data_IF_305515113192
#
_entry.id   IF_305515113192
#
_cell.length_a   1.000
_cell.length_b   1.000
_cell.length_c   1.000
_cell.angle_alpha   90.00
_cell.angle_beta   90.00
_cell.angle_gamma   90.00
#
_symmetry.space_group_name_H-M   'P 1'
#
loop_
_entity.id
_entity.type
_entity.pdbx_description
1 polymer ?
#
# COMPACT_ATOMS: atom_id res chain seq x y z
N UNK A 1 10.26 13.56 5.07
CA UNK A 1 10.63 12.14 5.84
C UNK A 1 9.88 11.86 6.89
N UNK A 2 9.37 10.55 6.11
CA UNK A 2 8.07 9.75 7.37
C UNK A 2 8.33 9.70 8.29
N UNK A 3 8.13 10.12 9.25
CA UNK A 3 8.38 10.11 10.81
C UNK A 3 7.59 9.17 11.46
N UNK A 4 6.79 8.55 11.10
CA UNK A 4 5.82 7.82 11.72
C UNK A 4 5.72 6.44 11.19
N UNK A 5 6.91 5.84 10.46
CA UNK A 5 7.10 4.70 10.37
C UNK A 5 9.12 3.99 10.90
N UNK A 6 8.57 2.73 11.73
CA UNK A 6 9.89 3.09 12.34
C UNK A 6 9.90 1.10 11.75
N UNK A 7 11.27 0.84 11.83
CA UNK A 7 11.78 -0.39 11.27
C UNK A 7 12.73 -1.54 12.42
N UNK A 8 12.48 -2.60 13.26
CA UNK A 8 12.86 -3.22 14.01
C UNK A 8 13.82 -4.40 13.39
N UNK A 9 14.73 -4.39 12.94
CA UNK A 9 15.43 -6.12 12.54
C UNK A 9 15.93 -6.90 13.72
N UNK A 10 15.49 -8.32 13.77
CA UNK A 10 15.85 -8.87 14.97
C UNK A 10 17.03 -10.00 14.45
N UNK A 11 17.91 -10.38 14.81
CA UNK A 11 18.89 -11.28 13.98
C UNK A 11 19.26 -12.34 15.29
N UNK A 12 18.28 -13.46 15.11
CA UNK A 12 18.64 -14.66 15.85
C UNK A 12 20.04 -15.31 15.86
N UNK A 13 20.63 -16.32 16.59
CA UNK A 13 21.76 -17.31 16.74
C UNK A 13 21.12 -18.44 15.72
N UNK A 14 22.37 -19.29 15.45
CA UNK A 14 21.99 -20.30 13.89
C UNK A 14 20.63 -21.23 14.77
N UNK A 15 20.13 -21.56 14.22
CA UNK A 15 18.98 -22.75 14.20
C UNK A 15 19.46 -24.23 14.90
N UNK A 16 20.84 -24.18 14.96
CA UNK A 16 21.49 -25.55 16.03
C UNK A 16 21.18 -25.03 17.15
N UNK A 17 21.43 -23.42 17.64
CA UNK A 17 21.98 -23.07 19.13
C UNK A 17 20.36 -22.56 19.53
N UNK A 18 19.21 -22.65 19.23
CA UNK A 18 17.97 -22.77 19.49
C UNK A 18 17.00 -23.71 19.51
N UNK A 19 16.14 -23.30 20.46
CA UNK A 19 15.17 -24.73 20.68
C UNK A 19 14.03 -23.99 19.15
N UNK A 20 13.81 -23.04 19.64
CA UNK A 20 12.31 -22.48 18.59
C UNK A 20 13.33 -21.90 17.10
N UNK A 21 11.73 -22.49 16.13
CA UNK A 21 12.20 -21.87 14.53
C UNK A 21 11.89 -20.18 14.78
N UNK A 22 12.57 -20.18 13.36
CA UNK A 22 12.21 -18.28 13.18
C UNK A 22 11.00 -18.08 13.33
N UNK A 23 9.56 -19.01 12.64
CA UNK A 23 8.25 -19.28 12.35
C UNK A 23 7.76 -18.51 13.67
N UNK A 24 7.58 -19.90 14.85
CA UNK A 24 7.27 -19.85 15.90
C UNK A 24 7.87 -18.60 17.05
N UNK A 25 8.62 -17.84 16.76
CA UNK A 25 9.34 -16.64 17.58
C UNK A 25 8.72 -15.58 16.77
N UNK A 26 8.08 -15.61 15.33
CA UNK A 26 7.02 -14.35 14.51
C UNK A 26 5.94 -14.71 15.02
N UNK A 27 5.64 -15.87 15.57
CA UNK A 27 4.06 -16.12 15.34
C UNK A 27 3.39 -15.53 17.07
N UNK A 28 4.67 -15.63 17.92
CA UNK A 28 4.72 -15.21 19.51
C UNK A 28 4.71 -13.82 19.44
N UNK A 29 5.78 -13.36 18.60
CA UNK A 29 5.51 -11.99 18.44
C UNK A 29 4.54 -11.06 18.20
N UNK A 30 3.86 -11.68 16.71
CA UNK A 30 2.27 -11.56 16.29
C UNK A 30 1.26 -11.11 17.31
N UNK A 31 1.03 -12.65 18.16
CA UNK A 31 0.14 -12.31 19.24
C UNK A 31 0.34 -11.06 19.80
N UNK A 32 1.69 -10.61 20.10
CA UNK A 32 1.68 -10.07 21.70
C UNK A 32 1.78 -8.45 21.12
N UNK A 33 2.05 -7.95 19.88
CA UNK A 33 2.02 -6.72 19.36
C UNK A 33 0.37 -6.75 19.50
N UNK A 34 -0.66 -7.27 18.79
CA UNK A 34 -2.09 -7.57 18.38
C UNK A 34 -2.56 -6.64 19.53
N UNK A 35 -1.86 -6.35 20.65
CA UNK A 35 -2.71 -5.52 21.98
C UNK A 35 -2.14 -3.92 21.97
N UNK A 36 -1.22 -3.81 21.08
CA UNK A 36 -0.63 -2.19 21.46
C UNK A 36 -1.35 -1.64 20.44
N UNK A 37 -2.52 -0.74 21.19
CA UNK A 37 -3.11 0.34 20.10
C UNK A 37 -2.04 1.49 20.01
N UNK A 38 -3.06 1.96 18.15
CA UNK A 38 -2.75 3.11 17.73
C UNK A 38 -1.69 2.78 16.89
N UNK A 39 -0.77 1.55 17.00
CA UNK A 39 0.47 1.68 15.88
C UNK A 39 -0.29 0.40 14.71
N UNK A 40 0.15 0.40 13.57
CA UNK A 40 -0.16 -0.88 12.94
C UNK A 40 1.65 -1.47 12.70
N UNK A 41 1.51 -2.31 13.67
CA UNK A 41 2.42 -3.13 13.89
C UNK A 41 2.73 -4.43 13.02
N UNK A 42 3.47 -4.88 12.17
CA UNK A 42 3.97 -6.22 11.17
C UNK A 42 4.88 -7.02 11.55
N UNK A 43 5.27 -8.16 11.93
CA UNK A 43 6.23 -9.31 11.84
C UNK A 43 6.20 -9.77 10.87
N UNK A 44 7.43 -10.07 10.77
CA UNK A 44 8.30 -10.97 9.18
C UNK A 44 9.37 -11.57 9.57
N UNK A 45 9.49 -12.86 9.02
CA UNK A 45 10.42 -13.56 8.93
C UNK A 45 11.61 -13.87 7.72
N UNK A 46 12.38 -12.82 7.57
CA UNK A 46 13.42 -12.60 5.79
C UNK A 46 14.52 -13.96 6.42
N UNK A 47 14.24 -14.99 5.27
CA UNK A 47 15.38 -15.79 5.53
C UNK A 47 16.45 -15.12 4.45
N UNK A 48 17.74 -14.77 5.15
CA UNK A 48 19.04 -14.87 4.39
C UNK A 48 19.27 -15.73 3.50
N UNK A 49 18.89 -17.15 3.02
CA UNK A 49 19.43 -17.75 1.99
C UNK A 49 18.65 -17.04 0.85
N UNK A 50 19.14 -16.50 0.12
CA UNK A 50 19.52 -16.36 -1.11
C UNK A 50 18.66 -15.15 -1.72
N UNK A 51 18.89 -14.03 -1.85
CA UNK A 51 18.23 -12.59 -2.64
C UNK A 51 16.75 -12.48 -2.83
N UNK A 52 16.36 -11.57 -1.94
CA UNK A 52 15.57 -10.62 -1.63
C UNK A 52 14.65 -11.09 -2.36
N UNK A 53 13.48 -11.05 -1.72
CA UNK A 53 12.39 -10.31 -1.76
C UNK A 53 11.17 -10.83 -0.60
N UNK A 54 11.59 -10.13 1.00
CA UNK A 54 10.55 -9.96 1.65
C UNK A 54 9.33 -10.54 0.92
N UNK A 55 8.40 -10.89 2.24
CA UNK A 55 7.05 -11.03 2.59
C UNK A 55 5.80 -11.71 1.41
N UNK A 56 7.23 -12.86 0.77
CA UNK A 56 6.42 -13.62 -0.28
C UNK A 56 5.69 -14.49 0.14
N UNK A 57 3.93 -13.95 -0.28
CA UNK A 57 3.45 -15.12 0.22
C UNK A 57 3.47 -16.63 -0.76
N UNK A 58 3.01 -17.77 -0.06
CA UNK A 58 3.73 -18.96 -0.67
C UNK A 58 2.77 -19.23 -1.80
N UNK A 59 1.12 -18.60 -2.02
CA UNK A 59 0.13 -18.08 -3.23
C UNK A 59 -0.37 -16.70 -3.09
N UNK A 60 0.11 -16.65 -4.74
CA UNK A 60 -0.56 -14.96 -4.89
C UNK A 60 -1.50 -15.25 -5.94
N UNK A 61 -2.51 -14.18 -5.98
CA UNK A 61 -3.59 -14.18 -6.97
C UNK A 61 -3.47 -12.63 -7.56
N UNK A 62 -3.61 -12.56 -8.32
CA UNK A 62 -3.14 -11.70 -9.72
C UNK A 62 -4.78 -11.16 -9.83
N UNK A 63 -5.46 -10.38 -9.65
CA UNK A 63 -6.75 -10.08 -9.84
C UNK A 63 -6.59 -8.70 -10.87
N UNK A 64 -7.21 -8.93 -12.36
CA UNK A 64 -6.65 -7.86 -13.47
C UNK A 64 -8.54 -7.29 -13.51
N UNK A 65 -8.09 -5.88 -14.13
CA UNK A 65 -9.55 -5.37 -14.38
C UNK A 65 -9.22 -3.62 -14.62
N UNK A 66 -9.94 -3.32 -15.66
CA UNK A 66 -9.93 -1.92 -16.15
C UNK A 66 -10.39 -0.67 -14.86
N UNK A 67 -11.63 -1.32 -14.49
CA UNK A 67 -12.28 -0.70 -13.27
C UNK A 67 -11.65 -1.19 -12.29
N UNK A 68 -11.01 0.58 -11.18
CA UNK A 68 -10.01 0.56 -10.19
C UNK A 68 -11.25 0.08 -9.18
N UNK A 69 -11.97 0.68 -9.23
CA UNK A 69 -13.65 0.17 -7.94
C UNK A 69 -13.79 -1.18 -7.67
N UNK A 70 -14.11 -1.30 -9.21
CA UNK A 70 -14.80 -2.92 -9.07
C UNK A 70 -13.68 -3.62 -8.71
N UNK A 71 -12.26 -3.36 -9.36
CA UNK A 71 -11.06 -4.29 -8.94
C UNK A 71 -10.43 -4.02 -7.52
N UNK A 72 -10.55 -2.99 -6.61
CA UNK A 72 -10.10 -3.02 -5.23
C UNK A 72 -11.63 -4.19 -4.38
N UNK A 73 -12.97 -3.39 -4.59
CA UNK A 73 -14.02 -4.21 -4.25
C UNK A 73 -13.32 -5.44 -4.09
N UNK A 74 -13.10 -6.59 -5.48
CA UNK A 74 -13.46 -7.78 -5.79
C UNK A 74 -12.01 -8.55 -4.95
N UNK A 75 -10.71 -7.70 -5.18
CA UNK A 75 -9.99 -7.68 -3.96
C UNK A 75 -10.22 -8.35 -2.82
N UNK A 76 -10.92 -7.13 -1.99
CA UNK A 76 -11.72 -7.32 -0.75
C UNK A 76 -12.34 -8.37 -0.42
N UNK A 77 -13.30 -8.50 -1.41
CA UNK A 77 -13.81 -9.93 -1.55
C UNK A 77 -12.78 -10.91 -1.24
N UNK A 78 -12.79 -11.21 -2.26
CA UNK A 78 -11.61 -12.24 -1.96
C UNK A 78 -10.50 -12.54 -0.82
N UNK A 79 -10.20 -11.33 -0.31
CA UNK A 79 -9.11 -11.18 0.94
C UNK A 79 -10.20 -12.09 1.76
N UNK A 80 -11.65 -11.44 2.08
CA UNK A 80 -12.13 -12.13 3.20
C UNK A 80 -12.54 -13.38 3.11
N UNK A 81 -12.88 -13.69 1.88
CA UNK A 81 -12.71 -15.38 1.54
C UNK A 81 -11.69 -16.04 2.30
N UNK A 82 -10.97 -15.89 1.59
CA UNK A 82 -9.41 -15.97 2.47
C UNK A 82 -8.86 -16.23 3.81
N UNK A 83 -9.06 -15.03 4.25
CA UNK A 83 -9.18 -15.08 5.74
C UNK A 83 -10.05 -15.86 6.55
N UNK A 84 -11.37 -16.15 6.11
CA UNK A 84 -12.13 -17.22 6.67
C UNK A 84 -11.80 -18.42 6.70
N UNK A 85 -10.61 -19.00 5.96
CA UNK A 85 -10.17 -20.39 5.45
C UNK A 85 -8.85 -20.71 6.58
N UNK A 86 -9.16 -21.91 7.85
CA UNK A 86 -8.20 -22.40 8.80
C UNK A 86 -7.06 -22.57 8.04
N UNK A 87 -6.65 -22.51 6.58
CA UNK A 87 -5.60 -23.42 6.24
C UNK A 87 -4.93 -22.23 5.75
N UNK A 88 -5.29 -20.89 5.21
CA UNK A 88 -4.62 -19.18 5.15
C UNK A 88 -3.99 -18.74 6.13
N UNK A 89 -3.03 -17.92 6.39
CA UNK A 89 -2.54 -17.52 6.95
C UNK A 89 -1.58 -16.03 6.58
N UNK A 90 -1.84 -15.04 6.90
CA UNK A 90 -1.03 -14.08 6.84
C UNK A 90 -1.82 -13.55 5.18
N UNK A 91 -2.95 -13.49 4.97
CA UNK A 91 -3.66 -12.48 4.08
C UNK A 91 -3.29 -11.04 3.66
N UNK A 92 -3.05 -11.01 2.74
CA UNK A 92 -2.28 -9.32 2.32
C UNK A 92 -2.88 -9.20 0.73
N UNK A 93 -3.89 -8.05 1.02
CA UNK A 93 -4.12 -7.44 -0.32
C UNK A 93 -3.33 -6.13 -0.59
N UNK A 94 -2.69 -5.73 -1.91
CA UNK A 94 -2.09 -4.80 -2.28
C UNK A 94 -2.94 -3.22 -2.16
N UNK A 95 -4.06 -3.65 -2.33
CA UNK A 95 -4.68 -2.26 -2.56
C UNK A 95 -5.37 -1.87 -0.88
N UNK A 96 -4.80 -2.41 -0.08
CA UNK A 96 -4.99 -1.95 1.50
C UNK A 96 -3.70 -0.79 1.55
N UNK A 97 -2.66 -0.78 0.75
CA UNK A 97 -1.61 0.10 1.26
C UNK A 97 -1.62 1.04 0.72
N UNK A 98 -3.49 1.91 0.63
CA UNK A 98 -3.84 2.93 0.19
C UNK A 98 -3.71 3.95 1.47
N UNK A 99 -2.87 5.29 1.76
CA UNK A 99 -2.67 6.32 2.02
C UNK A 99 -3.89 7.08 2.27
N UNK A 100 -4.03 7.88 2.96
CA UNK A 100 -5.14 9.01 3.71
C UNK A 100 -4.70 10.23 2.42
N UNK A 101 -5.17 10.16 1.08
CA UNK A 101 -5.46 11.67 0.35
C UNK A 101 -5.76 12.66 0.63
N UNK A 102 -5.99 13.71 0.77
CA UNK A 102 -6.35 14.89 1.10
C UNK A 102 -6.59 15.83 -0.25
N UNK A 103 -7.50 15.52 -0.82
CA UNK A 103 -7.90 16.00 -2.22
C UNK A 103 -8.50 17.48 -2.08
N UNK A 104 -7.99 18.63 -2.24
CA UNK A 104 -8.35 20.30 -2.78
C UNK A 104 -8.66 20.29 -3.81
N UNK A 105 -9.79 20.66 -4.07
CA UNK A 105 -11.02 21.28 -4.99
C UNK A 105 -11.25 23.01 -5.07
N UNK A 106 -10.81 23.50 -5.57
CA UNK A 106 -10.74 25.08 -6.02
C UNK A 106 -11.85 25.05 -6.95
N UNK A 107 -12.98 26.25 -6.27
CA UNK A 107 -14.09 26.53 -6.36
C UNK A 107 -13.22 27.91 -7.57
N UNK A 108 -13.41 27.51 -8.82
CA UNK A 108 -13.09 29.23 -9.12
C UNK A 108 -13.65 29.72 -9.50
N UNK A 109 -15.17 29.94 -9.47
CA UNK A 109 -16.24 30.96 -9.49
C UNK A 109 -16.01 31.69 -8.34
N UNK A 110 -16.10 31.09 -7.16
CA UNK A 110 -15.93 31.87 -5.81
C UNK A 110 -14.81 32.53 -5.54
N UNK A 111 -13.39 31.65 -6.02
CA UNK A 111 -12.27 32.35 -6.09
C UNK A 111 -12.18 33.67 -6.64
N UNK A 112 -12.94 33.92 -8.05
CA UNK A 112 -12.99 35.23 -8.89
C UNK A 112 -13.91 36.12 -8.56
N UNK A 113 -14.67 35.56 -7.46
CA UNK A 113 -15.61 36.89 -6.95
C UNK A 113 -14.75 37.26 -5.88
N UNK A 114 -13.72 37.01 -5.58
CA UNK A 114 -12.59 37.41 -4.39
C UNK A 114 -11.42 38.15 -4.93
N UNK A 115 -11.54 37.56 -6.24
CA UNK A 115 -10.38 38.40 -6.91
C UNK A 115 -9.09 37.45 -6.64
N UNK A 116 -9.24 35.91 -6.16
CA UNK A 116 -8.07 35.00 -6.44
C UNK A 116 -7.92 34.32 -8.00
N UNK A 117 -6.98 34.41 -7.76
CA UNK A 117 -6.46 33.27 -8.77
C UNK A 117 -6.38 31.95 -8.00
N UNK A 118 -6.44 30.91 -8.88
CA UNK A 118 -6.11 29.38 -8.77
C UNK A 118 -4.90 29.20 -7.82
N UNK A 119 -3.78 29.62 -8.76
CA UNK A 119 -2.54 29.78 -8.26
C UNK A 119 -2.05 30.26 -6.83
N UNK A 120 -2.62 31.75 -6.24
CA UNK A 120 -2.66 32.11 -5.50
C UNK A 120 -3.10 31.14 -4.14
N UNK A 121 -4.07 30.72 -4.38
CA UNK A 121 -4.69 29.84 -3.42
C UNK A 121 -4.16 28.51 -3.36
N UNK A 122 -3.43 27.65 -4.44
CA UNK A 122 -2.47 26.53 -4.06
C UNK A 122 -1.11 27.14 -3.36
N UNK A 123 -0.49 28.66 -3.75
CA UNK A 123 0.85 28.77 -3.17
C UNK A 123 0.25 29.23 -1.58
N UNK A 124 -0.92 29.49 -0.96
CA UNK A 124 -0.91 29.85 0.07
C UNK A 124 -1.13 28.58 1.52
N UNK A 125 -2.07 27.93 0.56
CA UNK A 125 -2.20 26.27 1.11
C UNK A 125 -0.58 25.23 1.12
N UNK A 126 0.08 25.54 -0.17
CA UNK A 126 2.03 25.10 -0.14
C UNK A 126 2.64 25.48 0.88
N UNK A 127 2.48 27.31 1.00
CA UNK A 127 3.18 27.81 2.48
C UNK A 127 2.48 27.58 3.36
N UNK A 128 1.28 26.99 3.89
CA UNK A 128 0.95 26.78 5.05
C UNK A 128 1.00 25.69 5.53
N UNK A 129 1.64 24.71 4.70
CA UNK A 129 1.67 22.90 5.12
C UNK A 129 2.78 22.91 4.72
N UNK A 130 3.92 23.35 3.84
CA UNK A 130 5.32 22.64 3.23
C UNK A 130 6.06 23.67 4.31
N UNK A 131 5.80 24.94 4.38
CA UNK A 131 6.80 26.02 4.35
C UNK A 131 6.90 26.92 2.82
N UNK A 132 7.28 27.83 2.97
CA UNK A 132 8.18 28.43 2.02
C UNK A 132 9.64 29.15 1.96
N UNK A 133 10.92 29.23 1.37
CA UNK A 133 12.32 29.43 2.03
C UNK A 133 11.46 30.91 1.20
N UNK A 134 12.04 31.42 2.21
CA UNK A 134 11.79 33.28 2.18
C UNK A 134 13.10 33.78 1.69
N UNK A 135 14.30 33.36 1.97
CA UNK A 135 15.73 33.68 1.87
C UNK A 135 16.75 32.60 2.43
N UNK A 136 17.92 32.57 2.12
CA UNK A 136 19.29 31.73 2.74
C UNK A 136 19.90 33.42 3.07
N UNK A 137 20.13 33.20 4.52
CA UNK A 137 21.49 33.36 5.44
C UNK A 137 22.91 33.15 5.41
N UNK A 138 23.56 33.74 4.90
CA UNK A 138 25.25 33.39 5.04
C UNK A 138 25.49 33.59 6.62
N UNK A 139 25.65 32.69 7.07
CA UNK A 139 26.44 32.35 8.36
C UNK A 139 28.13 32.68 7.95
N UNK A 140 28.78 31.96 7.19
CA UNK A 140 29.83 32.02 7.08
C UNK A 140 30.38 31.78 5.15
N UNK A 141 31.64 32.20 4.75
CA UNK A 141 31.83 32.11 3.05
C UNK A 141 31.36 30.46 2.81
N UNK A 142 31.37 29.70 3.63
CA UNK A 142 30.82 28.00 3.08
C UNK A 142 29.76 27.55 3.76
N UNK A 143 28.86 28.02 4.80
CA UNK A 143 27.86 27.74 5.47
C UNK A 143 26.53 28.61 4.98
N UNK A 144 25.69 28.37 4.85
CA UNK A 144 23.72 29.35 4.21
C UNK A 144 22.89 28.47 5.43
N UNK A 145 22.03 28.93 5.90
CA UNK A 145 20.87 28.59 6.59
C UNK A 145 20.11 29.34 5.56
N UNK A 146 18.54 28.12 5.58
CA UNK A 146 17.45 28.79 4.53
C UNK A 146 16.56 28.90 5.51
N UNK A 147 15.72 29.98 5.52
CA UNK A 147 14.84 31.09 6.46
C UNK A 147 13.66 30.60 5.64
N UNK A 148 12.98 29.95 6.31
CA UNK A 148 11.64 29.39 5.98
C UNK A 148 10.26 29.64 6.59
N UNK A 149 9.36 30.08 6.29
CA UNK A 149 8.30 30.80 6.51
C UNK A 149 7.33 29.64 6.62
N UNK A 150 6.36 29.41 7.62
CA UNK A 150 5.46 28.13 7.47
C UNK A 150 4.17 28.93 8.50
N UNK A 151 3.05 28.15 8.75
CA UNK A 151 1.99 28.07 9.24
C UNK A 151 2.51 27.49 10.95
N UNK A 152 2.33 28.18 11.85
CA UNK A 152 2.23 27.64 12.87
C UNK A 152 2.09 26.56 13.39
N UNK A 153 2.80 25.34 13.69
CA UNK A 153 2.42 24.41 14.03
C UNK A 153 1.01 23.76 15.16
N UNK A 154 1.03 24.51 15.61
CA UNK A 154 -0.14 24.87 16.61
C UNK A 154 -1.76 25.23 16.14
N UNK A 155 -1.43 25.70 14.97
CA UNK A 155 -2.53 26.03 13.99
C UNK A 155 -2.75 25.04 12.44
N UNK A 156 -1.63 24.32 12.41
CA UNK A 156 -1.62 23.50 10.54
C UNK A 156 -1.35 22.33 11.75
N UNK A 157 -1.57 21.70 11.97
CA UNK A 157 -0.84 19.93 12.37
C UNK A 157 -1.42 19.23 11.75
N UNK A 158 -3.13 19.12 11.50
CA UNK A 158 -3.34 18.01 11.02
C UNK A 158 -3.97 18.75 9.85
N UNK A 159 -4.86 17.25 9.16
CA UNK A 159 -5.79 17.72 7.63
C UNK A 159 -6.39 18.42 8.16
N UNK A 160 -7.88 18.50 9.11
CA UNK A 160 -8.84 19.30 9.63
C UNK A 160 -8.18 20.38 9.89
N UNK A 161 -7.19 20.78 9.75
CA UNK A 161 -6.96 22.26 10.69
C UNK A 161 -6.62 23.11 9.26
N UNK A 162 -6.38 22.22 8.40
CA UNK A 162 -6.48 23.01 6.80
C UNK A 162 -7.45 24.51 6.74
N UNK A 163 -8.42 23.71 7.32
CA UNK A 163 -10.05 24.67 7.51
C UNK A 163 -10.19 26.05 8.00
N UNK A 164 -9.07 25.93 9.05
CA UNK A 164 -8.09 27.09 9.47
C UNK A 164 -7.34 28.28 8.76
N UNK A 165 -7.08 27.77 7.52
CA UNK A 165 -5.89 28.69 7.24
C UNK A 165 -6.95 29.66 6.01
N UNK A 166 -6.31 31.14 6.53
CA UNK A 166 -6.63 32.35 6.21
C UNK A 166 -6.45 32.57 4.58
N UNK A 167 -6.94 33.63 3.61
CA UNK A 167 -6.67 34.09 2.59
C UNK A 167 -7.01 35.25 2.66
N UNK A 168 -5.83 36.41 2.40
CA UNK A 168 -5.91 37.81 2.04
C UNK A 168 -6.42 37.92 0.67
N UNK A 169 -7.57 38.56 0.56
CA UNK A 169 -8.25 39.16 -0.73
C UNK A 169 -8.74 40.51 -0.57
N UNK A 170 -8.79 41.24 -1.41
CA UNK A 170 -9.10 42.64 -1.90
C UNK A 170 -10.15 43.09 -0.91
N UNK A 171 -11.46 41.99 -0.61
CA UNK A 171 -12.20 42.53 -0.05
C UNK A 171 -12.18 42.39 1.64
N UNK A 172 -10.88 41.98 2.46
CA UNK A 172 -10.68 41.37 3.56
C UNK A 172 -9.80 40.04 3.23
N UNK A 173 -9.42 39.27 4.82
CA UNK A 173 -9.05 37.95 4.93
C UNK A 173 -10.42 37.28 5.08
N UNK A 174 -10.65 35.84 4.47
CA UNK A 174 -11.29 35.26 4.07
C UNK A 174 -11.16 33.80 4.89
N UNK A 175 -11.63 32.78 4.70
CA UNK A 175 -11.43 31.43 5.24
C UNK A 175 -10.67 30.52 3.74
N UNK A 176 -10.08 29.42 3.87
CA UNK A 176 -10.02 28.95 2.59
C UNK A 176 -10.95 28.57 2.19
N UNK A 177 -11.93 28.17 2.95
CA UNK A 177 -13.10 26.92 2.75
C UNK A 177 -13.97 27.82 2.15
N UNK A 178 -13.67 28.86 2.14
CA UNK A 178 -14.88 29.66 1.33
C UNK A 178 -15.02 29.31 0.03
N UNK A 179 -13.53 28.95 -0.27
CA UNK A 179 -13.12 29.30 -2.12
C UNK A 179 -12.40 28.08 -2.56
N UNK A 180 -12.73 26.90 -1.28
CA UNK A 180 -11.79 25.34 -1.91
C UNK A 180 -12.85 24.26 -1.15
N UNK A 181 -12.98 22.99 -1.45
CA UNK A 181 -13.66 21.96 -0.59
C UNK A 181 -12.19 20.78 -0.55
N UNK A 182 -12.45 20.75 0.58
CA UNK A 182 -11.26 19.48 1.04
C UNK A 182 -12.19 18.43 1.10
N UNK A 183 -11.63 17.06 0.69
CA UNK A 183 -12.05 16.02 0.71
C UNK A 183 -10.96 14.77 1.22
N UNK A 184 -11.05 14.26 2.24
CA UNK A 184 -10.03 13.56 2.55
C UNK A 184 -10.71 12.25 2.40
N UNK A 185 -10.15 11.30 1.47
CA UNK A 185 -10.26 9.63 0.56
C UNK A 185 -9.25 8.89 0.64
N UNK A 186 -9.54 7.60 0.92
CA UNK A 186 -8.61 6.60 0.52
C UNK A 186 -7.68 6.87 -0.68
N UNK A 187 -6.96 7.14 -0.95
CA UNK A 187 -6.17 7.47 -2.18
C UNK A 187 -5.32 5.78 -2.80
N UNK A 188 -5.05 5.88 -3.92
CA UNK A 188 -4.68 4.51 -4.08
C UNK A 188 -3.34 5.28 -4.34
N UNK A 189 -2.54 4.77 -3.45
CA UNK A 189 -0.55 5.11 -3.26
C UNK A 189 -0.32 4.73 -4.46
N UNK A 190 -0.02 3.50 -4.97
CA UNK A 190 0.22 3.00 -6.32
C UNK A 190 -0.71 1.93 -7.23
N UNK A 191 -0.80 2.62 -8.74
CA UNK A 191 -1.87 2.11 -9.31
C UNK A 191 -0.89 1.23 -10.60
N UNK A 192 -0.68 -0.50 -10.31
CA UNK A 192 -0.19 -0.89 -10.77
C UNK A 192 -0.90 -1.55 -11.88
N UNK A 193 0.25 -1.88 -13.01
CA UNK A 193 -0.08 -2.30 -14.58
C UNK A 193 0.81 -3.43 -14.84
N UNK A 194 0.17 -4.60 -15.57
CA UNK A 194 0.74 -5.44 -16.57
C UNK A 194 0.21 -5.68 -17.99
N UNK A 195 0.77 -5.73 -18.71
CA UNK A 195 0.19 -5.75 -20.23
C UNK A 195 -0.80 -4.74 -20.37
N UNK A 196 -0.36 -3.47 -19.55
CA UNK A 196 -1.70 -2.19 -19.88
C UNK A 196 -2.66 -2.73 -18.97
N UNK A 197 -3.20 -3.67 -18.20
CA UNK A 197 -4.17 -4.04 -17.46
C UNK A 197 -3.54 -3.54 -15.89
N UNK A 198 -4.62 -3.01 -15.47
CA UNK A 198 -4.72 -2.73 -14.20
C UNK A 198 -4.46 -4.03 -13.42
N UNK A 199 -3.92 -4.30 -11.76
CA UNK A 199 -3.83 -5.49 -11.33
C UNK A 199 -4.21 -5.24 -10.40
N UNK A 200 -4.64 -5.89 -9.15
CA UNK A 200 -4.46 -5.75 -7.40
C UNK A 200 -4.13 -7.47 -7.48
N UNK A 201 -2.90 -7.54 -6.02
CA UNK A 201 -2.36 -9.05 -5.87
C UNK A 201 -3.02 -9.18 -4.45
N UNK A 202 -3.77 -10.21 -4.60
CA UNK A 202 -3.96 -10.96 -2.84
C UNK A 202 -3.73 -12.14 -3.15
N UNK A 203 -2.16 -12.16 -1.52
CA UNK A 203 -1.17 -13.27 -1.25
C UNK A 203 -1.76 -13.33 0.08
N UNK A 204 -1.30 -14.57 0.33
CA UNK A 204 -1.68 -16.18 1.36
C UNK A 204 -0.45 -16.56 2.00
N UNK A 205 -0.30 -17.11 3.21
CA UNK A 205 0.66 -17.69 3.49
C UNK A 205 -0.32 -18.89 3.71
N UNK A 206 0.43 -20.55 3.34
CA UNK A 206 -0.11 -21.58 4.21
C UNK A 206 -0.20 -21.83 4.85
N UNK A 207 -1.24 -22.85 5.64
CA UNK A 207 -1.12 -23.69 7.03
C UNK A 207 -1.67 -25.06 7.12
N UNK A 208 0.08 -26.27 6.82
CA UNK A 208 -0.39 -27.62 7.22
C UNK A 208 -0.74 -28.34 5.39
N UNK A 209 -1.53 -27.28 4.42
CA UNK A 209 -1.63 -27.67 3.12
C UNK A 209 -0.70 -27.59 1.91
N UNK A 210 -0.80 -28.47 1.24
CA UNK A 210 0.40 -28.19 0.15
C UNK A 210 -0.17 -27.67 -0.82
N UNK A 211 0.84 -26.62 -1.75
CA UNK A 211 0.97 -25.37 -2.81
C UNK A 211 -0.11 -25.77 -3.53
N UNK A 212 -0.08 -27.35 -4.16
CA UNK A 212 -1.53 -27.81 -4.98
C UNK A 212 -2.31 -27.95 -4.76
N UNK A 213 -2.49 -28.14 -3.42
CA UNK A 213 -4.03 -28.40 -2.84
C UNK A 213 -4.53 -27.44 -2.80
N UNK A 214 -3.52 -26.10 -1.88
CA UNK A 214 -4.01 -24.47 -1.36
C UNK A 214 -4.68 -24.12 -3.10
N UNK A 215 -4.24 -24.12 -3.96
CA UNK A 215 -4.41 -24.17 -5.45
C UNK A 215 -5.57 -24.69 -6.06
N UNK A 216 -6.08 -26.18 -5.24
CA UNK A 216 -7.19 -26.21 -6.04
C UNK A 216 -8.53 -26.01 -5.39
N UNK A 217 -8.07 -25.64 -4.36
CA UNK A 217 -9.40 -25.22 -2.86
C UNK A 217 -9.45 -23.97 -3.12
N UNK A 218 -8.55 -22.72 -3.18
CA UNK A 218 -8.63 -21.70 -4.02
C UNK A 218 -9.83 -21.20 -5.52
N UNK A 219 -9.30 -21.93 -6.33
CA UNK A 219 -9.80 -22.12 -7.19
C UNK A 219 -11.40 -22.55 -7.24
N UNK A 220 -11.79 -23.46 -6.46
CA UNK A 220 -12.72 -24.45 -6.10
C UNK A 220 -14.15 -23.08 -5.01
N UNK A 221 -13.10 -22.31 -4.53
CA UNK A 221 -13.87 -21.00 -3.81
C UNK A 221 -14.48 -19.45 -4.76
N UNK A 222 -12.95 -19.40 -5.80
CA UNK A 222 -13.19 -18.36 -6.66
C UNK A 222 -14.54 -18.99 -7.72
N UNK A 223 -14.55 -20.21 -8.10
CA UNK A 223 -15.62 -20.46 -8.82
C UNK A 223 -16.94 -20.43 -8.43
N UNK A 224 -17.54 -20.22 -7.09
CA UNK A 224 -18.66 -20.19 -6.66
C UNK A 224 -18.34 -18.20 -6.60
N UNK A 225 -17.65 -17.81 -6.74
CA UNK A 225 -17.83 -15.78 -6.74
C UNK A 225 -17.98 -15.79 -7.97
N UNK A 226 -19.25 -14.91 -8.41
CA UNK A 226 -19.65 -14.21 -9.26
C UNK A 226 -18.57 -12.81 -9.66
N UNK A 227 -17.44 -12.80 -10.64
CA UNK A 227 -16.53 -11.79 -10.83
C UNK A 227 -17.40 -10.81 -11.97
N UNK A 228 -17.62 -9.85 -11.77
CA UNK A 228 -17.88 -8.76 -12.23
C UNK A 228 -17.40 -8.56 -14.05
N UNK A 229 -18.00 -7.86 -14.71
CA UNK A 229 -17.50 -8.02 -16.21
C UNK A 229 -16.21 -7.38 -16.20
N UNK A 230 -15.68 -8.01 -17.09
CA UNK A 230 -14.13 -7.69 -17.64
C UNK A 230 -13.03 -7.73 -16.02
N UNK A 231 -13.15 -8.16 -15.19
CA UNK A 231 -12.27 -8.81 -14.18
C UNK A 231 -12.17 -10.40 -14.59
N UNK A 232 -10.98 -10.27 -14.12
CA UNK A 232 -10.37 -11.91 -14.30
C UNK A 232 -9.59 -11.99 -13.14
N UNK A 233 -8.80 -13.48 -13.03
CA UNK A 233 -8.01 -13.63 -12.15
C UNK A 233 -6.77 -14.79 -12.22
N UNK A 234 -5.29 -14.47 -12.06
CA UNK A 234 -4.85 -15.95 -12.52
C UNK A 234 -3.82 -15.92 -11.16
N UNK A 235 -3.47 -17.42 -10.81
CA UNK A 235 -2.55 -17.57 -10.07
C UNK A 235 -1.05 -16.81 -10.82
N UNK A 236 0.12 -16.19 -9.05
CA UNK A 236 1.04 -15.98 -9.43
C UNK A 236 2.64 -16.63 -8.82
N UNK A 237 3.76 -16.01 -8.97
CA UNK A 237 4.61 -16.78 -8.24
C UNK A 237 5.08 -18.16 -7.92
N UNK A 238 5.27 -18.72 -6.99
CA UNK A 238 5.77 -20.04 -6.89
C UNK A 238 3.84 -21.33 -7.40
N UNK A 239 3.43 -20.52 -7.39
CA UNK A 239 2.02 -21.37 -8.34
C UNK A 239 2.37 -21.50 -9.86
N UNK A 240 2.44 -20.62 -10.09
CA UNK A 240 3.11 -20.13 -11.76
C UNK A 240 3.90 -20.84 -12.35
N UNK A 241 5.22 -20.65 -11.73
CA UNK A 241 6.92 -21.55 -11.59
C UNK A 241 6.25 -22.93 -11.61
N UNK A 242 5.75 -23.93 -10.40
CA UNK A 242 5.37 -24.98 -10.27
C UNK A 242 4.52 -25.87 -11.89
N UNK A 243 3.90 -24.95 -12.02
CA UNK A 243 2.83 -24.99 -13.42
C UNK A 243 3.54 -25.38 -14.42
N UNK A 244 4.24 -24.23 -15.04
CA UNK A 244 5.10 -24.05 -15.88
C UNK A 244 6.19 -25.46 -15.70
N UNK A 245 6.84 -25.78 -14.44
CA UNK A 245 7.37 -27.20 -14.68
C UNK A 245 7.02 -28.21 -15.18
N UNK A 246 6.14 -28.28 -14.29
CA UNK A 246 5.30 -30.00 -14.37
C UNK A 246 4.66 -29.97 -15.96
N UNK A 247 4.38 -29.15 -16.99
CA UNK A 247 3.85 -28.40 -18.41
C UNK A 247 5.26 -28.78 -19.05
N UNK A 248 6.49 -28.84 -18.79
CA UNK A 248 8.07 -29.16 -19.34
C UNK A 248 7.97 -30.43 -18.91
N UNK A 249 8.01 -30.87 -18.06
CA UNK A 249 8.73 -32.05 -17.61
C UNK A 249 7.65 -33.38 -17.92
N UNK A 250 6.31 -32.74 -18.18
CA UNK A 250 5.20 -33.61 -19.02
C UNK A 250 5.32 -33.29 -20.38
N UNK A 251 5.83 -32.34 -20.92
CA UNK A 251 6.46 -32.68 -22.82
C UNK A 251 7.69 -33.03 -22.54
N UNK A 252 8.25 -32.97 -21.70
CA UNK A 252 9.81 -33.74 -22.17
C UNK A 252 9.72 -34.92 -21.93
N UNK A 253 8.96 -35.68 -20.99
CA UNK A 253 8.01 -37.31 -20.87
C UNK A 253 8.07 -37.98 -22.61
N UNK A 254 6.74 -36.65 -22.17
CA UNK A 254 6.36 -37.08 -23.70
C UNK A 254 7.32 -37.41 -25.38
N UNK A 255 8.16 -36.43 -25.45
CA UNK A 255 8.54 -36.68 -25.83
C UNK A 255 9.95 -37.88 -26.12
N UNK A 256 10.70 -37.97 -24.54
CA UNK A 256 11.58 -39.37 -24.07
C UNK A 256 10.43 -40.53 -25.06
N UNK A 257 9.27 -40.76 -24.81
CA UNK A 257 8.68 -42.07 -24.74
C UNK A 257 8.67 -42.28 -26.16
N UNK A 258 8.50 -41.00 -27.41
CA UNK A 258 7.80 -41.05 -28.67
C UNK A 258 9.72 -41.42 -29.56
N UNK A 259 10.75 -41.08 -28.46
CA UNK A 259 12.00 -41.16 -28.77
C UNK A 259 12.82 -42.98 -28.74
N UNK A 260 11.69 -43.61 -27.61
CA UNK A 260 11.74 -45.05 -27.25
C UNK A 260 10.74 -45.95 -28.20
#
# INVERSE_FOLDING_TARGET
SQTDTASINLTFCDVKDRDRSTEEIVDDIKERIKTIPGADITASASSSAMGSYSNSSDVELEITGDDLTELRQTASDIEKILKQQSWTKDVVNSSEDSALETTVSINREKASQYGLTTSAIATTLSTAVNGSTATTYKVSSDDEIDVVIKADDTVVNYVSDLQKVTIPTSRGIIPITDVVDIVTDEGATSITRENNQRYITVGTKLNGVSLGDAQKKIGALLSQYSFPEGISYSFTGDVETMGDTFSGLILALVVALAFI
#
